data_IF_444258168113
#
_entry.id   IF_444258168113
#
_cell.length_a   1.000
_cell.length_b   1.000
_cell.length_c   1.000
_cell.angle_alpha   90.00
_cell.angle_beta   90.00
_cell.angle_gamma   90.00
#
_symmetry.space_group_name_H-M   'P 1'
#
loop_
_entity.id
_entity.type
_entity.pdbx_description
1 polymer ?
#
# COMPACT_ATOMS: atom_id res chain seq x y z
N UNK A 1 10.34 -53.35 13.28
CA UNK A 1 10.89 -53.41 14.08
C UNK A 1 11.27 -51.97 14.27
N UNK A 2 9.79 -50.79 14.78
CA UNK A 2 9.75 -50.12 15.84
C UNK A 2 10.86 -48.66 15.87
N UNK A 3 10.70 -47.82 16.47
CA UNK A 3 9.37 -47.36 17.29
C UNK A 3 8.92 -45.62 17.11
N UNK A 4 7.91 -45.44 16.64
CA UNK A 4 6.57 -44.64 17.60
C UNK A 4 7.03 -43.23 17.85
N UNK A 5 5.95 -42.50 17.56
CA UNK A 5 5.27 -41.16 17.82
C UNK A 5 5.41 -40.42 19.14
N UNK A 6 5.10 -39.44 19.35
CA UNK A 6 4.30 -38.73 20.44
C UNK A 6 4.05 -37.33 19.80
N UNK A 7 2.87 -37.27 19.72
CA UNK A 7 2.06 -36.00 20.06
C UNK A 7 1.69 -35.62 21.40
N UNK A 8 1.59 -34.46 21.87
CA UNK A 8 1.48 -33.71 23.72
C UNK A 8 0.70 -32.67 23.04
N UNK A 9 -0.60 -33.04 23.12
CA UNK A 9 -1.76 -32.57 23.82
C UNK A 9 -2.11 -31.98 25.30
N UNK A 10 -1.94 -30.94 25.21
CA UNK A 10 -2.37 -30.60 26.84
C UNK A 10 -3.67 -29.63 26.62
N UNK A 11 -4.46 -30.33 27.16
CA UNK A 11 -5.60 -29.78 27.71
C UNK A 11 -5.54 -29.66 29.27
N UNK A 12 -5.77 -28.03 29.53
CA UNK A 12 -5.89 -27.44 31.15
C UNK A 12 -7.18 -26.75 31.19
N UNK A 13 -8.17 -27.14 32.16
CA UNK A 13 -9.69 -26.57 32.07
C UNK A 13 -9.30 -25.85 33.65
N UNK A 14 -9.64 -25.04 33.85
CA UNK A 14 -9.90 -24.20 35.11
C UNK A 14 -10.94 -23.43 35.40
N UNK A 15 -11.77 -23.51 35.76
CA UNK A 15 -13.18 -23.37 36.47
C UNK A 15 -13.40 -22.08 37.08
N UNK A 16 -14.40 -20.77 36.68
CA UNK A 16 -15.25 -20.19 37.52
C UNK A 16 -14.58 -19.09 38.59
N UNK A 17 -14.56 -17.94 38.40
CA UNK A 17 -15.38 -17.08 39.67
C UNK A 17 -15.21 -15.72 39.01
N UNK A 18 -16.94 -15.46 39.41
CA UNK A 18 -17.30 -14.55 39.18
C UNK A 18 -17.06 -12.97 39.85
N UNK A 19 -17.32 -12.15 38.93
CA UNK A 19 -17.57 -10.72 39.59
C UNK A 19 -18.51 -9.53 38.66
N UNK A 20 -19.37 -9.22 39.02
CA UNK A 20 -19.93 -7.88 38.12
C UNK A 20 -19.10 -6.69 38.16
N UNK A 21 -18.88 -5.52 37.60
CA UNK A 21 -20.29 -4.63 36.64
C UNK A 21 -19.46 -3.94 36.08
N UNK A 22 -20.24 -3.73 34.91
CA UNK A 22 -20.98 -2.39 35.13
C UNK A 22 -21.15 -2.03 33.30
N UNK A 23 -22.52 -1.96 32.89
CA UNK A 23 -22.59 -1.53 31.36
C UNK A 23 -22.71 0.18 31.57
N UNK A 24 -21.63 0.50 30.39
CA UNK A 24 -21.74 1.79 29.92
C UNK A 24 -22.72 1.57 28.98
N UNK A 25 -24.17 2.30 28.78
CA UNK A 25 -24.85 2.59 28.02
C UNK A 25 -24.44 4.33 27.11
N UNK A 26 -24.10 4.17 26.24
CA UNK A 26 -23.13 5.19 25.60
C UNK A 26 -24.56 5.68 24.97
N UNK A 27 -25.34 6.31 25.62
CA UNK A 27 -26.59 6.93 24.79
C UNK A 27 -25.89 8.35 24.04
N UNK A 28 -26.64 8.60 22.72
CA UNK A 28 -25.79 9.54 22.19
C UNK A 28 -25.98 10.91 22.57
N UNK A 29 -25.33 11.45 23.38
CA UNK A 29 -25.34 13.55 23.36
C UNK A 29 -25.13 14.24 22.45
N UNK A 30 -26.45 14.56 21.89
CA UNK A 30 -26.34 15.61 20.97
C UNK A 30 -25.88 16.91 21.85
N UNK A 31 -24.48 17.30 21.44
CA UNK A 31 -24.50 18.92 22.35
C UNK A 31 -24.27 19.94 21.38
N UNK A 32 -25.11 20.44 21.12
CA UNK A 32 -25.33 21.42 20.06
C UNK A 32 -24.46 22.49 20.97
N UNK A 33 -23.22 23.01 20.52
CA UNK A 33 -22.91 24.17 21.33
C UNK A 33 -22.99 25.33 20.56
N UNK A 34 -23.32 26.12 21.12
CA UNK A 34 -23.60 27.69 20.74
C UNK A 34 -22.22 28.02 20.17
N UNK A 35 -22.51 28.81 19.34
CA UNK A 35 -21.47 29.91 18.71
C UNK A 35 -21.16 31.06 19.53
N UNK A 36 -19.89 31.84 20.53
CA UNK A 36 -20.06 32.67 20.92
C UNK A 36 -19.56 33.75 19.70
N UNK A 37 -20.22 34.36 19.30
CA UNK A 37 -19.87 35.40 17.72
C UNK A 37 -18.20 36.78 18.38
N UNK A 38 -17.85 36.87 17.78
CA UNK A 38 -16.48 37.95 17.68
C UNK A 38 -15.32 38.35 19.10
N UNK A 39 -14.60 37.89 18.24
CA UNK A 39 -13.94 38.73 18.36
C UNK A 39 -12.86 38.47 16.74
N UNK A 40 -12.55 39.08 16.06
CA UNK A 40 -11.77 39.34 14.37
C UNK A 40 -9.95 39.72 14.89
N UNK A 41 -9.10 38.46 14.80
CA UNK A 41 -7.77 39.39 15.35
C UNK A 41 -7.41 39.20 13.81
N UNK A 42 -6.94 40.35 13.44
CA UNK A 42 -5.90 40.71 12.41
C UNK A 42 -5.38 39.37 11.32
N UNK A 43 -5.45 39.30 10.28
CA UNK A 43 -4.39 38.61 9.39
C UNK A 43 -2.77 38.31 10.12
N UNK A 44 -2.89 36.57 11.04
CA UNK A 44 -1.37 36.59 11.30
C UNK A 44 -0.99 35.35 11.43
N UNK A 45 -1.17 34.91 9.99
CA UNK A 45 -0.65 33.31 9.72
C UNK A 45 0.07 33.53 8.27
N UNK A 46 0.74 34.24 7.97
CA UNK A 46 2.14 34.42 6.94
C UNK A 46 3.34 34.47 7.65
N UNK A 47 3.11 33.45 8.33
CA UNK A 47 4.32 32.88 9.19
C UNK A 47 5.01 31.87 7.97
N UNK A 48 5.82 32.45 6.98
CA UNK A 48 6.52 31.98 5.47
C UNK A 48 6.54 31.12 5.67
N UNK A 49 5.77 29.52 5.90
CA UNK A 49 6.69 28.01 6.14
C UNK A 49 6.63 27.94 4.30
N UNK A 50 7.63 28.54 4.05
CA UNK A 50 8.32 28.09 2.84
C UNK A 50 8.41 26.40 2.37
N UNK A 51 7.04 26.08 2.02
CA UNK A 51 7.12 24.48 1.51
C UNK A 51 8.21 24.30 0.26
N UNK A 52 9.05 23.57 0.59
CA UNK A 52 9.70 23.37 -0.31
C UNK A 52 9.69 22.51 -1.54
N UNK A 53 9.54 22.93 -2.37
CA UNK A 53 9.32 21.60 -3.81
C UNK A 53 10.39 20.37 -3.85
N UNK A 54 9.96 19.33 -4.19
CA UNK A 54 10.49 18.40 -4.01
C UNK A 54 11.80 18.40 -5.28
N UNK A 55 12.67 18.07 -5.55
CA UNK A 55 13.91 18.27 -6.57
C UNK A 55 13.38 17.24 -7.35
N UNK A 56 13.47 17.10 -9.03
CA UNK A 56 13.01 16.68 -10.12
C UNK A 56 14.01 15.26 -9.82
N UNK A 57 13.36 14.45 -10.31
CA UNK A 57 14.38 12.86 -10.37
C UNK A 57 15.46 12.83 -11.21
N UNK A 58 16.28 12.92 -11.58
CA UNK A 58 17.22 12.20 -12.37
C UNK A 58 17.11 10.97 -13.07
N UNK A 59 18.21 10.94 -14.39
CA UNK A 59 17.47 9.96 -15.70
C UNK A 59 17.72 8.74 -14.64
N UNK A 60 18.92 8.41 -13.98
CA UNK A 60 19.35 7.16 -13.96
C UNK A 60 18.14 7.12 -12.38
N UNK A 61 17.95 7.21 -11.44
CA UNK A 61 16.68 7.49 -10.67
C UNK A 61 15.33 6.98 -11.47
N UNK A 62 15.33 8.09 -12.96
CA UNK A 62 13.83 7.04 -13.39
C UNK A 62 14.13 6.36 -14.43
N UNK A 63 15.11 5.55 -14.53
CA UNK A 63 14.95 4.41 -15.37
C UNK A 63 15.59 3.19 -14.28
N UNK A 64 15.41 3.29 -13.23
CA UNK A 64 15.86 2.55 -12.05
C UNK A 64 14.20 2.48 -11.17
N UNK A 65 13.29 3.14 -11.21
CA UNK A 65 11.76 3.11 -11.21
C UNK A 65 11.27 2.69 -12.44
N UNK A 66 11.25 2.89 -13.54
CA UNK A 66 10.68 2.28 -14.55
C UNK A 66 11.12 0.56 -14.85
N UNK A 67 12.41 0.18 -14.34
CA UNK A 67 12.54 -1.26 -14.21
C UNK A 67 12.11 -1.60 -12.77
N UNK A 68 11.35 -1.24 -11.78
CA UNK A 68 11.07 -1.31 -10.93
C UNK A 68 9.43 -1.96 -11.25
N UNK A 69 8.98 -0.96 -11.98
CA UNK A 69 7.53 -1.03 -12.35
C UNK A 69 7.59 -1.58 -13.39
N UNK A 70 7.95 -2.16 -14.46
CA UNK A 70 8.07 -3.54 -14.67
C UNK A 70 7.92 -4.69 -14.51
N UNK A 71 9.31 -5.15 -13.37
CA UNK A 71 9.09 -6.16 -12.45
C UNK A 71 7.78 -6.67 -11.96
N UNK A 72 7.19 -5.57 -11.12
CA UNK A 72 6.20 -5.71 -10.36
C UNK A 72 4.93 -5.73 -11.09
N UNK A 73 5.19 -5.21 -11.99
CA UNK A 73 3.36 -5.84 -12.78
C UNK A 73 4.00 -6.96 -14.12
N UNK A 74 4.83 -7.45 -14.29
CA UNK A 74 5.51 -8.70 -14.66
C UNK A 74 5.00 -9.37 -12.99
N UNK A 75 5.77 -9.60 -11.76
CA UNK A 75 4.87 -10.31 -10.95
C UNK A 75 3.31 -10.23 -10.62
N UNK A 76 2.59 -9.01 -11.08
CA UNK A 76 1.48 -9.20 -11.22
C UNK A 76 0.90 -9.55 -11.67
N UNK A 77 1.30 -9.47 -13.29
CA UNK A 77 0.72 -10.51 -14.32
C UNK A 77 0.81 -12.40 -14.44
N UNK A 78 0.85 -12.72 -12.62
CA UNK A 78 0.80 -14.20 -12.81
C UNK A 78 -0.29 -14.78 -12.24
N UNK A 79 -1.75 -14.36 -13.15
CA UNK A 79 -2.95 -15.37 -12.92
C UNK A 79 -2.89 -17.27 -12.75
N UNK A 80 -1.90 -17.68 -13.12
CA UNK A 80 -1.99 -18.74 -12.64
C UNK A 80 -1.36 -19.31 -11.55
N UNK A 81 -1.09 -19.01 -11.05
CA UNK A 81 0.10 -18.92 -9.45
C UNK A 81 -1.21 -18.63 -8.71
N UNK A 82 -0.88 -20.25 -7.45
CA UNK A 82 -1.66 -20.44 -5.96
C UNK A 82 -1.23 -18.55 -5.50
N UNK A 83 -2.44 -18.21 -4.67
CA UNK A 83 -2.05 -17.29 -3.81
C UNK A 83 -0.83 -16.89 -3.06
N UNK A 84 -0.43 -17.78 -2.55
CA UNK A 84 0.73 -18.15 -1.56
C UNK A 84 1.87 -17.61 -2.64
N UNK A 85 2.40 -17.98 -3.52
CA UNK A 85 3.43 -17.94 -4.69
C UNK A 85 3.11 -16.65 -5.04
N UNK A 86 2.33 -16.26 -5.56
CA UNK A 86 1.68 -14.77 -6.14
C UNK A 86 1.68 -13.57 -4.85
N UNK A 87 1.90 -13.70 -3.86
CA UNK A 87 1.90 -12.21 -3.24
C UNK A 87 3.04 -12.34 -2.50
N UNK A 88 4.13 -13.42 -2.14
CA UNK A 88 5.08 -13.78 -2.44
C UNK A 88 6.58 -13.22 -2.86
N UNK A 89 6.02 -13.46 -4.77
CA UNK A 89 6.63 -12.87 -5.74
C UNK A 89 6.36 -11.30 -5.54
N UNK A 90 5.00 -10.68 -5.17
CA UNK A 90 5.07 -9.04 -5.03
C UNK A 90 5.65 -8.26 -4.38
N UNK A 91 5.33 -8.88 -2.99
CA UNK A 91 6.28 -8.55 -1.60
C UNK A 91 7.51 -7.55 -1.75
N UNK A 92 8.56 -8.25 -2.71
CA UNK A 92 9.93 -7.35 -2.72
C UNK A 92 9.33 -6.11 -3.23
N UNK A 93 8.67 -5.32 -3.96
CA UNK A 93 8.31 -5.12 -4.85
C UNK A 93 7.49 -3.43 -4.11
N UNK A 94 6.45 -4.13 -2.92
CA UNK A 94 5.72 -2.95 -2.70
C UNK A 94 6.22 -2.34 -1.61
N UNK A 95 5.70 -1.86 -0.99
CA UNK A 95 5.18 -0.68 -0.02
C UNK A 95 4.46 -1.82 1.17
N UNK A 96 5.07 -1.34 2.14
CA UNK A 96 4.16 -2.07 3.30
C UNK A 96 2.62 -2.35 3.29
N UNK A 97 2.32 -0.99 2.92
CA UNK A 97 0.90 -0.72 3.27
C UNK A 97 0.24 -1.39 1.86
N UNK A 98 1.26 -1.08 0.27
CA UNK A 98 0.22 -2.24 -0.39
C UNK A 98 0.36 -3.51 -0.19
N UNK A 99 1.15 -3.79 0.04
CA UNK A 99 1.71 -5.93 0.20
C UNK A 99 0.44 -5.90 1.12
N UNK A 100 -0.03 -5.03 2.21
CA UNK A 100 -1.51 -4.97 3.04
C UNK A 100 -2.50 -5.09 2.31
N UNK A 101 -2.64 -4.06 1.04
CA UNK A 101 -3.37 -4.35 0.45
C UNK A 101 -3.72 -5.55 -0.72
N UNK A 102 -2.94 -5.98 -1.11
CA UNK A 102 -3.12 -6.91 -2.51
C UNK A 102 -3.00 -8.58 -1.90
N UNK A 103 -2.27 -8.69 -0.26
CA UNK A 103 -2.81 -9.91 0.59
C UNK A 103 -4.23 -10.48 0.19
N UNK A 104 -4.82 -11.74 0.77
CA UNK A 104 -5.79 -12.05 -0.05
C UNK A 104 -6.11 -11.93 -1.42
N UNK A 105 -5.23 -11.79 -2.38
CA UNK A 105 -6.33 -11.01 -3.76
C UNK A 105 -6.11 -12.86 -4.01
N UNK A 106 -7.23 -13.05 -4.96
CA UNK A 106 -7.05 -14.48 -6.01
C UNK A 106 -6.35 -14.05 -7.07
N UNK A 107 -5.32 -14.62 -7.14
CA UNK A 107 -4.62 -14.54 -8.47
C UNK A 107 -5.47 -14.58 -9.84
N UNK A 108 -6.03 -15.90 -9.66
CA UNK A 108 -7.41 -16.03 -11.38
C UNK A 108 -7.76 -15.00 -11.80
N UNK A 109 -8.31 -14.18 -11.08
CA UNK A 109 -9.12 -13.03 -11.06
C UNK A 109 -8.36 -11.96 -11.36
N UNK A 110 -7.32 -11.54 -11.21
CA UNK A 110 -5.77 -10.59 -12.19
C UNK A 110 -6.49 -10.88 -13.14
N UNK A 111 -6.61 -10.09 -14.21
CA UNK A 111 -7.29 -9.45 -15.33
C UNK A 111 -5.64 -8.99 -16.48
N UNK A 112 -4.98 -9.41 -15.90
CA UNK A 112 -3.24 -8.93 -16.53
C UNK A 112 -2.50 -10.46 -16.49
N UNK A 113 -2.26 -10.71 -18.03
CA UNK A 113 -1.24 -12.20 -18.21
C UNK A 113 0.20 -11.55 -18.49
N UNK A 114 0.52 -10.43 -19.05
CA UNK A 114 1.54 -10.29 -20.02
C UNK A 114 1.87 -8.49 -19.62
N UNK A 115 3.32 -8.36 -19.62
CA UNK A 115 3.60 -7.19 -20.05
C UNK A 115 3.93 -7.03 -21.42
N UNK A 116 3.58 -5.85 -21.78
CA UNK A 116 3.63 -5.61 -23.69
C UNK A 116 4.60 -4.71 -24.39
N UNK A 117 5.17 -3.81 -23.20
CA UNK A 117 6.21 -3.07 -23.94
C UNK A 117 7.16 -2.29 -22.80
N UNK A 118 7.79 -1.76 -23.07
CA UNK A 118 9.06 -0.74 -22.09
C UNK A 118 7.54 0.20 -21.30
N UNK A 119 7.63 0.47 -19.88
CA UNK A 119 7.26 1.87 -19.45
C UNK A 119 7.60 2.84 -19.41
N UNK A 120 7.13 3.69 -19.34
CA UNK A 120 6.97 5.33 -19.30
C UNK A 120 6.55 5.94 -18.87
N UNK A 121 7.75 7.06 -18.31
CA UNK A 121 7.37 7.89 -16.64
C UNK A 121 6.43 8.99 -17.32
N UNK A 122 5.44 8.95 -16.64
CA UNK A 122 4.53 10.60 -16.66
C UNK A 122 4.65 11.56 -15.63
N UNK A 123 4.39 12.56 -17.01
CA UNK A 123 4.91 14.27 -16.02
C UNK A 123 5.02 14.14 -14.54
N UNK A 124 5.73 14.54 -13.87
CA UNK A 124 5.82 15.44 -12.43
C UNK A 124 6.79 14.37 -11.99
N UNK A 125 7.92 13.73 -12.23
CA UNK A 125 8.55 12.65 -11.41
C UNK A 125 9.44 13.36 -9.85
N UNK A 126 9.56 13.17 -9.46
CA UNK A 126 10.19 13.75 -8.20
C UNK A 126 11.58 12.95 -7.75
N UNK A 127 12.70 13.11 -7.04
CA UNK A 127 13.61 12.31 -6.42
C UNK A 127 12.76 11.17 -5.53
N UNK A 128 11.37 11.19 -5.17
CA UNK A 128 10.92 10.54 -3.40
C UNK A 128 9.52 9.81 -4.75
N UNK A 129 8.81 10.15 -5.33
CA UNK A 129 7.13 9.92 -6.16
C UNK A 129 7.55 10.11 -7.37
N UNK A 130 7.27 8.72 -8.12
CA UNK A 130 6.67 9.46 -9.93
C UNK A 130 5.86 8.13 -9.83
N UNK A 131 5.61 8.24 -11.19
CA UNK A 131 4.23 7.51 -11.59
C UNK A 131 4.84 7.01 -13.18
N UNK A 132 5.07 5.48 -13.27
CA UNK A 132 5.08 4.94 -14.67
C UNK A 132 3.75 4.16 -15.33
N UNK A 133 3.65 4.21 -16.36
CA UNK A 133 2.70 3.89 -17.49
C UNK A 133 3.82 2.54 -18.36
N UNK A 134 2.67 1.37 -17.73
CA UNK A 134 3.60 0.41 -17.84
C UNK A 134 2.24 -0.56 -19.31
N UNK A 135 2.45 -0.13 -20.65
CA UNK A 135 1.53 -1.32 -21.14
C UNK A 135 1.62 -2.72 -20.53
N UNK A 136 0.00 -3.14 -20.66
CA UNK A 136 0.05 -4.69 -20.26
C UNK A 136 -1.28 -5.03 -21.26
N UNK A 137 -1.30 -6.17 -22.10
CA UNK A 137 -2.45 -6.72 -22.41
C UNK A 137 -3.88 -6.44 -22.58
N UNK A 138 -4.30 -5.51 -21.67
CA UNK A 138 -5.25 -5.31 -21.07
C UNK A 138 -5.35 -3.81 -21.20
N UNK A 139 -4.56 -2.61 -21.58
CA UNK A 139 -4.05 -1.17 -21.62
C UNK A 139 -3.00 -1.05 -20.64
N UNK A 140 -2.24 0.41 -20.57
CA UNK A 140 -1.53 0.63 -19.54
C UNK A 140 -2.30 0.61 -18.07
N UNK A 141 -1.35 -0.20 -17.39
CA UNK A 141 -1.80 0.06 -15.80
C UNK A 141 -0.33 1.50 -15.55
N UNK A 142 -1.24 2.26 -14.30
CA UNK A 142 -0.43 3.00 -13.97
C UNK A 142 0.47 2.45 -12.43
N UNK A 143 1.45 2.81 -12.23
CA UNK A 143 1.83 2.35 -11.26
C UNK A 143 3.15 3.62 -10.80
N UNK A 144 2.31 3.37 -9.17
CA UNK A 144 3.24 4.52 -8.37
C UNK A 144 4.32 3.98 -7.59
N UNK A 145 5.06 4.56 -7.44
CA UNK A 145 6.45 4.48 -6.95
C UNK A 145 6.56 5.47 -6.46
N UNK A 146 7.04 5.10 -4.60
CA UNK A 146 7.90 5.80 -3.78
C UNK A 146 9.06 5.44 -3.02
N UNK A 147 9.67 6.19 -2.53
CA UNK A 147 11.14 5.62 -1.69
C UNK A 147 11.31 6.69 -0.56
N UNK A 148 11.64 6.52 0.41
CA UNK A 148 12.01 7.14 1.84
C UNK A 148 13.48 8.35 1.72
N UNK A 149 14.49 8.11 1.25
CA UNK A 149 15.69 8.60 0.60
C UNK A 149 15.90 8.44 -0.55
N UNK A 150 16.71 9.02 -1.12
CA UNK A 150 17.61 8.79 -2.72
C UNK A 150 18.21 7.81 -3.15
N UNK A 151 19.00 6.99 -1.99
CA UNK A 151 19.43 5.63 -1.84
C UNK A 151 18.72 4.85 -1.94
N UNK A 152 17.49 4.52 -1.74
CA UNK A 152 16.64 3.78 -1.09
C UNK A 152 16.01 3.10 -2.39
N UNK A 153 15.73 1.88 -2.76
CA UNK A 153 15.09 1.41 -3.26
C UNK A 153 13.44 2.24 -3.53
N UNK A 154 12.91 1.75 -4.74
CA UNK A 154 11.46 2.31 -5.75
C UNK A 154 10.98 1.06 -4.66
N UNK A 155 9.86 1.68 -4.50
CA UNK A 155 8.67 0.64 -3.74
C UNK A 155 7.24 0.99 -4.26
N UNK A 156 6.45 0.16 -5.36
CA UNK A 156 5.11 0.43 -5.52
C UNK A 156 4.21 0.51 -4.70
N UNK A 157 3.29 1.39 -4.34
CA UNK A 157 2.58 1.87 -3.44
C UNK A 157 1.02 1.50 -4.19
N UNK A 158 1.30 1.70 -5.51
CA UNK A 158 -0.32 1.52 -5.82
C UNK A 158 -0.67 0.62 -7.17
N UNK A 159 -0.82 -0.07 -7.75
CA UNK A 159 -1.24 -0.25 -9.31
C UNK A 159 -2.49 -0.28 -9.76
N UNK A 160 -2.24 0.92 -10.47
CA UNK A 160 -4.10 1.37 -11.23
C UNK A 160 -4.10 1.00 -12.43
N UNK A 161 -5.44 0.40 -12.68
CA UNK A 161 -5.78 -0.41 -13.74
C UNK A 161 -6.03 0.41 -14.47
N UNK A 162 -6.29 0.50 -16.32
CA UNK A 162 -6.12 1.09 -17.26
C UNK A 162 -8.10 1.90 -17.13
N UNK A 163 -8.28 3.30 -17.33
CA UNK A 163 -9.55 3.57 -17.81
C UNK A 163 -10.47 2.71 -18.72
N UNK A 164 -11.90 2.73 -18.04
CA UNK A 164 -13.01 2.07 -18.47
C UNK A 164 -13.67 2.62 -20.32
#
# INVERSE_FOLDING_TARGET
MRAVAAILAVTVAVAGLSACSTQADVTPASTSSAVPTDSAPVDALHDGIEIATAAPADETSIAAAVTVAENVMTAFARPDLDETTWINGLYPYLTQEAGTAYAGTNPAKVPVTEVTGTGSVVDGATEYALLVSVPTNIGPYVVSLTRQAPTDAWLADRLTPPAR
#
